data_IF_311922386850
#
_entry.id   IF_311922386850
#
_cell.length_a   1.000
_cell.length_b   1.000
_cell.length_c   1.000
_cell.angle_alpha   90.00
_cell.angle_beta   90.00
_cell.angle_gamma   90.00
#
_symmetry.space_group_name_H-M   'P 1'
#
loop_
_entity.id
_entity.type
_entity.pdbx_description
1 polymer ?
#
# COMPACT_ATOMS: atom_id res chain seq x y z
N UNK A 1 -16.02 29.35 -41.69
CA UNK A 1 -16.37 29.07 -40.52
C UNK A 1 -15.16 28.61 -40.07
N UNK A 2 -14.76 29.34 -38.93
CA UNK A 2 -13.78 29.65 -38.06
C UNK A 2 -13.75 28.79 -37.41
N UNK A 3 -12.81 27.68 -36.92
CA UNK A 3 -13.04 26.91 -36.08
C UNK A 3 -12.31 27.55 -34.54
N UNK A 4 -12.70 28.07 -33.81
CA UNK A 4 -11.89 28.51 -32.60
C UNK A 4 -10.30 28.13 -31.74
N UNK A 5 -9.67 28.84 -32.07
CA UNK A 5 -7.91 28.39 -31.65
C UNK A 5 -8.40 27.68 -29.94
N UNK A 6 -8.01 26.14 -29.93
CA UNK A 6 -8.24 25.84 -28.13
C UNK A 6 -6.94 26.61 -27.86
N UNK A 7 -7.17 27.16 -26.76
CA UNK A 7 -6.10 27.66 -26.18
C UNK A 7 -5.88 26.28 -24.96
N UNK A 8 -4.43 25.62 -25.66
CA UNK A 8 -4.10 24.87 -24.71
C UNK A 8 -3.29 25.81 -23.91
N UNK A 9 -3.51 25.90 -22.58
CA UNK A 9 -2.60 26.51 -21.68
C UNK A 9 -1.48 25.36 -21.79
N UNK A 10 -0.39 26.38 -21.85
CA UNK A 10 1.30 25.41 -22.35
C UNK A 10 0.60 24.76 -20.68
N UNK A 11 1.53 23.75 -21.09
CA UNK A 11 1.67 22.71 -19.41
C UNK A 11 2.83 23.20 -19.29
N UNK A 12 3.26 23.75 -18.19
CA UNK A 12 4.16 24.03 -17.31
C UNK A 12 5.44 23.51 -17.08
N UNK A 13 6.64 23.30 -17.84
CA UNK A 13 7.19 22.09 -18.28
C UNK A 13 7.69 20.91 -16.99
N UNK A 14 7.18 19.61 -18.12
CA UNK A 14 7.53 18.41 -17.52
C UNK A 14 7.86 18.36 -15.78
N UNK A 15 7.13 18.76 -15.18
CA UNK A 15 6.70 18.12 -13.89
C UNK A 15 6.77 16.30 -13.79
N UNK A 16 7.88 15.62 -13.33
CA UNK A 16 8.07 14.30 -13.29
C UNK A 16 6.99 13.61 -12.43
N UNK A 17 6.00 14.43 -11.99
CA UNK A 17 4.55 14.05 -10.99
C UNK A 17 3.67 13.05 -12.02
N UNK A 18 3.67 12.49 -12.15
CA UNK A 18 2.63 11.28 -12.30
C UNK A 18 2.33 9.80 -12.20
N UNK A 19 1.17 10.15 -10.90
CA UNK A 19 0.80 8.62 -10.87
C UNK A 19 -0.66 7.94 -11.59
N UNK A 20 -0.62 7.00 -11.63
CA UNK A 20 -1.26 5.80 -12.41
C UNK A 20 -2.88 6.12 -11.89
N UNK A 21 -3.80 6.06 -12.92
CA UNK A 21 -4.37 6.24 -13.17
C UNK A 21 -5.78 5.15 -13.74
N UNK A 22 -6.85 5.61 -13.07
CA UNK A 22 -7.93 4.31 -13.58
C UNK A 22 -8.64 4.50 -14.60
N UNK A 23 -8.52 3.89 -15.64
CA UNK A 23 -9.17 3.80 -17.12
C UNK A 23 -10.57 4.64 -17.17
N UNK A 24 -11.34 4.32 -16.06
CA UNK A 24 -12.62 5.12 -15.62
C UNK A 24 -12.84 5.53 -14.61
N UNK A 25 -12.20 7.12 -14.71
CA UNK A 25 -12.15 7.55 -13.08
C UNK A 25 -13.16 8.11 -12.28
N UNK A 26 -14.57 7.80 -12.89
CA UNK A 26 -15.75 7.66 -12.08
C UNK A 26 -16.56 6.91 -12.04
N UNK A 27 -16.78 5.90 -13.06
CA UNK A 27 -17.81 4.82 -12.89
C UNK A 27 -17.07 3.63 -12.24
N UNK A 28 -15.40 3.01 -12.05
CA UNK A 28 -15.15 2.29 -11.04
C UNK A 28 -15.60 2.88 -9.78
N UNK A 29 -15.38 3.51 -8.91
CA UNK A 29 -15.42 4.02 -7.62
C UNK A 29 -16.52 3.88 -7.29
N UNK A 30 -17.68 4.87 -8.52
CA UNK A 30 -19.29 5.10 -8.10
C UNK A 30 -19.35 3.38 -8.05
N UNK A 31 -18.95 2.66 -8.78
CA UNK A 31 -20.01 1.24 -8.60
C UNK A 31 -18.97 0.45 -7.88
N UNK A 32 -17.99 0.44 -7.01
CA UNK A 32 -17.30 -0.26 -5.95
C UNK A 32 -17.95 0.73 -4.72
N UNK A 33 -18.23 1.49 -4.37
CA UNK A 33 -19.01 2.53 -3.44
C UNK A 33 -20.46 2.12 -3.28
N UNK A 34 -21.33 1.60 -4.30
CA UNK A 34 -22.39 1.50 -4.75
C UNK A 34 -23.01 0.20 -4.37
N UNK A 35 -22.19 -0.45 -4.45
CA UNK A 35 -21.82 -2.13 -4.46
C UNK A 35 -21.39 -2.54 -3.13
N UNK A 36 -20.30 -1.67 -2.32
CA UNK A 36 -20.28 -1.94 -0.99
C UNK A 36 -21.58 -1.71 -0.24
N UNK A 37 -21.36 -0.26 -0.28
CA UNK A 37 -23.16 0.31 -0.04
C UNK A 37 -23.64 -0.40 0.02
N UNK A 38 -24.09 -1.46 -1.06
CA UNK A 38 -25.49 -2.38 -1.37
C UNK A 38 -25.24 -3.54 -0.47
N UNK A 39 -24.12 -4.55 -0.42
CA UNK A 39 -23.70 -5.39 0.32
C UNK A 39 -23.70 -4.80 2.16
N UNK A 40 -23.36 -3.69 2.27
CA UNK A 40 -23.37 -3.78 3.89
C UNK A 40 -24.67 -3.31 4.07
N UNK A 41 -25.94 -2.69 2.96
CA UNK A 41 -27.01 -2.93 3.25
C UNK A 41 -27.62 -4.38 3.81
N UNK A 42 -27.39 -5.17 2.79
CA UNK A 42 -27.72 -6.44 2.92
C UNK A 42 -27.53 -7.40 3.67
N UNK A 43 -26.19 -7.12 4.53
CA UNK A 43 -25.56 -7.39 6.07
C UNK A 43 -26.48 -7.14 7.28
N UNK A 44 -26.59 -5.80 6.77
CA UNK A 44 -27.78 -5.12 7.86
C UNK A 44 -29.06 -5.64 7.90
N UNK A 45 -29.91 -6.15 7.26
CA UNK A 45 -30.96 -6.63 6.82
C UNK A 45 -31.19 -8.25 6.74
N UNK A 46 -29.96 -9.16 7.16
CA UNK A 46 -29.66 -10.26 7.51
C UNK A 46 -29.09 -10.99 8.53
N UNK A 47 -30.43 -11.21 9.37
CA UNK A 47 -30.09 -12.02 11.05
C UNK A 47 -29.52 -12.67 11.00
N UNK A 48 -29.26 -13.62 10.38
CA UNK A 48 -28.41 -14.94 9.90
C UNK A 48 -26.83 -14.60 10.14
N UNK A 49 -26.01 -13.82 9.43
CA UNK A 49 -25.27 -13.36 8.71
C UNK A 49 -24.59 -12.61 9.69
N UNK A 50 -25.56 -11.54 10.87
CA UNK A 50 -24.95 -10.64 11.40
C UNK A 50 -25.05 -11.93 13.19
N UNK A 51 -26.08 -12.81 13.34
CA UNK A 51 -25.53 -13.76 14.66
C UNK A 51 -24.59 -14.32 14.50
N UNK A 52 -24.33 -15.21 13.04
CA UNK A 52 -23.26 -16.20 12.61
C UNK A 52 -21.91 -15.04 12.97
N UNK A 53 -21.38 -13.68 12.41
CA UNK A 53 -20.64 -13.22 12.92
C UNK A 53 -20.21 -12.83 14.31
N UNK A 54 -21.63 -12.70 14.85
CA UNK A 54 -21.76 -12.05 16.46
C UNK A 54 -21.35 -13.84 17.02
N UNK A 55 -21.76 -14.77 17.05
CA UNK A 55 -21.01 -15.95 17.17
C UNK A 55 -20.08 -16.50 17.22
N UNK A 56 -19.67 -15.65 16.15
CA UNK A 56 -17.94 -16.08 16.05
C UNK A 56 -17.18 -14.95 16.82
N UNK A 57 -17.49 -13.69 17.22
CA UNK A 57 -16.58 -12.90 18.11
C UNK A 57 -16.82 -13.19 19.50
N UNK A 58 -17.95 -14.35 19.73
CA UNK A 58 -18.18 -14.12 20.59
C UNK A 58 -17.32 -15.63 21.74
N UNK A 59 -16.99 -16.82 20.40
CA UNK A 59 -15.85 -17.47 20.47
C UNK A 59 -14.81 -17.25 20.55
N UNK A 60 -14.31 -16.21 20.14
CA UNK A 60 -13.00 -15.65 20.43
C UNK A 60 -13.42 -14.87 21.47
N UNK A 61 -14.19 -14.00 22.23
CA UNK A 61 -13.76 -13.74 23.80
C UNK A 61 -13.61 -14.73 24.47
N UNK A 62 -14.27 -16.14 24.76
CA UNK A 62 -14.12 -17.13 25.14
C UNK A 62 -12.50 -17.64 25.32
N UNK A 63 -11.66 -17.45 24.42
CA UNK A 63 -10.06 -17.50 24.52
C UNK A 63 -9.59 -16.80 24.37
N UNK A 64 -9.97 -15.78 25.45
CA UNK A 64 -8.97 -14.32 25.51
C UNK A 64 -7.66 -15.09 26.58
N UNK A 65 -6.54 -14.07 26.17
CA UNK A 65 -5.21 -13.92 26.74
C UNK A 65 -4.82 -12.99 26.92
N UNK A 66 -3.87 -12.56 27.89
CA UNK A 66 -3.19 -11.09 28.46
C UNK A 66 -2.50 -10.74 27.47
N UNK A 67 -1.26 -11.45 26.71
CA UNK A 67 -0.54 -10.77 25.63
C UNK A 67 -1.64 -10.79 24.24
N UNK A 68 -2.77 -11.13 24.02
CA UNK A 68 -3.08 -10.97 22.64
C UNK A 68 -3.98 -9.94 22.73
N UNK A 69 -4.44 -9.76 23.76
CA UNK A 69 -5.24 -8.53 24.52
C UNK A 69 -4.31 -7.36 24.54
N UNK A 70 -3.29 -7.41 24.86
CA UNK A 70 -2.61 -6.19 24.93
C UNK A 70 -1.84 -5.92 23.87
N UNK A 71 -1.96 -6.77 22.83
CA UNK A 71 -1.39 -6.64 21.42
C UNK A 71 -2.51 -5.82 20.58
N UNK A 72 -3.85 -6.28 20.54
CA UNK A 72 -5.37 -5.85 20.32
C UNK A 72 -5.52 -4.25 21.03
N UNK A 73 -5.19 -4.17 21.74
CA UNK A 73 -4.89 -2.30 22.35
C UNK A 73 -4.10 -1.83 22.01
N UNK A 74 -2.95 -2.23 21.94
CA UNK A 74 -1.43 -1.53 21.64
C UNK A 74 -2.17 -0.87 20.01
N UNK A 75 -2.81 -2.26 19.54
CA UNK A 75 -2.95 -2.06 17.65
C UNK A 75 -4.20 -0.40 17.91
N UNK A 76 -5.03 -0.84 18.61
CA UNK A 76 -5.94 0.29 18.90
C UNK A 76 -5.57 1.46 18.94
N UNK A 77 -4.92 1.91 20.13
CA UNK A 77 -4.25 3.11 20.64
C UNK A 77 -3.46 3.51 19.54
N UNK A 78 -2.49 2.33 18.56
CA UNK A 78 -1.66 3.56 17.86
C UNK A 78 -2.79 3.74 16.33
N UNK A 79 -3.63 3.20 16.12
CA UNK A 79 -4.69 3.25 14.73
C UNK A 79 -5.65 4.28 15.42
N UNK A 80 -6.33 4.59 16.42
CA UNK A 80 -6.99 5.65 16.54
C UNK A 80 -7.04 6.34 16.02
N UNK A 81 -8.36 7.33 15.99
CA UNK A 81 -8.59 7.93 14.49
C UNK A 81 -7.94 9.52 14.72
N UNK A 82 -7.23 9.88 15.98
CA UNK A 82 -5.95 10.91 16.63
C UNK A 82 -5.00 10.13 15.87
N UNK A 83 -4.61 9.20 16.31
CA UNK A 83 -3.23 8.54 16.33
C UNK A 83 -3.09 8.35 14.67
N UNK A 84 -4.01 8.17 14.05
CA UNK A 84 -4.07 8.11 12.34
C UNK A 84 -3.60 9.27 11.68
N UNK A 85 -4.45 10.47 12.10
CA UNK A 85 -3.77 11.97 12.15
C UNK A 85 -2.73 11.96 12.48
N UNK A 86 -1.76 11.89 13.38
CA UNK A 86 -0.85 11.99 14.09
C UNK A 86 0.30 11.22 12.43
N UNK A 87 -0.02 9.97 12.17
CA UNK A 87 0.47 9.33 11.64
C UNK A 87 0.71 9.83 9.82
N UNK A 88 -0.29 10.18 9.69
CA UNK A 88 -0.48 10.84 8.48
C UNK A 88 0.42 12.55 8.40
N UNK A 89 0.16 13.52 9.13
CA UNK A 89 0.60 14.39 9.93
C UNK A 89 2.71 13.91 10.11
N UNK A 90 3.03 12.86 10.68
CA UNK A 90 4.15 13.11 10.58
C UNK A 90 5.15 12.45 9.49
N UNK A 91 4.22 11.51 8.73
CA UNK A 91 4.65 11.22 7.10
C UNK A 91 4.65 12.24 6.44
N UNK A 92 3.54 13.33 6.47
CA UNK A 92 3.74 14.56 5.64
C UNK A 92 5.19 15.26 6.25
N UNK A 93 5.07 15.46 7.28
CA UNK A 93 6.76 16.06 7.95
C UNK A 93 7.61 15.48 7.43
N UNK A 94 7.67 14.10 7.47
CA UNK A 94 8.57 13.70 7.31
C UNK A 94 9.33 13.83 5.60
N UNK A 95 8.50 13.39 5.29
CA UNK A 95 8.55 13.99 3.42
C UNK A 95 9.27 15.19 3.20
N UNK A 96 8.36 15.99 3.31
CA UNK A 96 8.23 17.55 3.20
C UNK A 96 9.63 18.05 3.66
N UNK A 97 10.04 17.88 5.20
CA UNK A 97 11.09 18.63 6.30
C UNK A 97 12.52 17.77 6.01
N UNK A 98 12.25 16.32 6.17
CA UNK A 98 13.57 15.35 6.50
C UNK A 98 14.05 14.83 5.03
N UNK A 99 13.05 14.62 4.01
CA UNK A 99 13.55 13.75 2.93
C UNK A 99 13.33 15.00 1.83
N UNK A 100 12.90 16.38 2.29
CA UNK A 100 12.72 17.69 1.21
C UNK A 100 12.52 17.19 -0.28
N UNK A 101 11.27 16.36 0.19
CA UNK A 101 10.32 16.34 -1.08
C UNK A 101 8.84 16.34 -0.53
N UNK A 102 8.74 17.73 -1.23
CA UNK A 102 7.46 18.34 -0.94
C UNK A 102 6.21 17.76 -1.53
N UNK A 103 6.32 17.44 -3.25
CA UNK A 103 5.49 16.77 -4.17
C UNK A 103 5.60 16.03 -3.50
N UNK A 104 5.94 14.70 -2.96
CA UNK A 104 5.66 13.27 -2.18
C UNK A 104 4.55 13.50 -1.04
N UNK A 105 4.95 14.60 -0.04
CA UNK A 105 4.36 14.98 1.05
C UNK A 105 2.86 15.37 0.59
N UNK A 106 2.78 16.33 -0.02
CA UNK A 106 1.06 16.72 -0.66
C UNK A 106 0.48 15.46 -1.57
N UNK A 107 1.30 14.95 -2.35
CA UNK A 107 1.10 13.86 -2.97
C UNK A 107 0.49 12.56 -1.86
N UNK A 108 1.21 12.13 -1.06
CA UNK A 108 1.14 11.36 -0.02
C UNK A 108 -0.60 11.43 0.85
N UNK A 109 -0.34 13.10 1.56
CA UNK A 109 -1.52 13.48 2.01
C UNK A 109 -3.02 13.40 0.83
N UNK A 110 -2.76 14.15 0.24
CA UNK A 110 -4.31 13.60 -0.65
C UNK A 110 -4.42 11.90 -0.85
N UNK A 111 -3.74 11.45 -1.36
CA UNK A 111 -4.03 10.28 -1.63
C UNK A 111 -4.61 9.37 -0.18
N UNK A 112 -3.41 9.44 0.95
CA UNK A 112 -4.24 8.77 2.21
C UNK A 112 -5.57 9.27 2.84
N UNK A 113 -6.04 10.49 2.20
CA UNK A 113 -7.09 11.43 2.95
C UNK A 113 -7.86 11.07 2.20
N UNK A 114 -7.97 10.81 0.69
CA UNK A 114 -9.30 10.12 -0.63
C UNK A 114 -9.21 8.98 -0.02
N UNK A 115 -8.57 8.03 0.53
CA UNK A 115 -8.60 6.48 0.71
C UNK A 115 -9.40 6.74 2.23
N UNK A 116 -9.14 7.60 3.32
CA UNK A 116 -9.54 6.96 4.37
C UNK A 116 -11.19 8.02 4.32
N UNK A 117 -10.84 9.17 3.98
CA UNK A 117 -12.78 9.96 3.89
C UNK A 117 -13.82 8.77 2.56
N UNK A 118 -13.11 8.43 1.65
CA UNK A 118 -14.59 7.73 0.38
C UNK A 118 -14.84 6.00 2.05
N UNK A 119 -13.92 5.70 3.16
CA UNK A 119 -14.18 4.78 4.21
C UNK A 119 -15.40 5.39 4.69
N UNK A 120 -15.10 6.64 5.19
CA UNK A 120 -15.90 7.38 5.94
C UNK A 120 -17.35 8.12 5.05
N UNK A 121 -17.35 8.07 3.99
CA UNK A 121 -18.43 8.24 3.21
C UNK A 121 -19.53 7.14 3.07
N UNK A 122 -18.89 5.75 2.74
CA UNK A 122 -19.42 4.66 2.59
C UNK A 122 -20.46 4.40 4.29
N UNK A 123 -19.30 4.23 5.16
CA UNK A 123 -20.06 4.39 6.53
C UNK A 123 -21.05 4.93 6.74
N UNK A 124 -21.29 6.01 6.29
CA UNK A 124 -22.86 6.67 6.78
C UNK A 124 -23.72 6.53 5.93
N UNK A 125 -23.51 5.96 4.73
CA UNK A 125 -24.46 5.58 3.79
C UNK A 125 -25.16 4.22 4.54
N UNK A 126 -24.29 3.18 4.61
CA UNK A 126 -24.34 1.93 5.32
C UNK A 126 -25.28 1.82 6.62
N UNK A 127 -24.82 2.49 7.45
CA UNK A 127 -25.55 2.70 8.92
C UNK A 127 -25.57 1.47 9.83
N UNK A 128 -24.45 0.58 9.56
CA UNK A 128 -24.20 -0.92 10.05
C UNK A 128 -24.44 -0.81 11.42
N UNK A 129 -24.94 -1.27 12.25
CA UNK A 129 -24.80 -1.29 14.03
C UNK A 129 -23.43 -1.96 14.14
N UNK A 130 -22.70 -1.78 15.41
CA UNK A 130 -21.83 -2.82 16.21
C UNK A 130 -22.18 -4.17 16.74
N UNK A 131 -20.95 -5.14 16.45
CA UNK A 131 -20.91 -6.01 17.85
C UNK A 131 -21.22 -5.70 18.69
N UNK A 132 -22.90 -6.59 19.24
CA UNK A 132 -23.65 -6.68 20.50
C UNK A 132 -23.55 -7.62 21.11
N UNK A 133 -22.63 -7.83 22.41
CA UNK A 133 -22.16 -9.01 22.96
C UNK A 133 -23.30 -9.85 23.94
N UNK A 134 -23.47 -10.62 23.40
CA UNK A 134 -24.88 -11.29 24.56
C UNK A 134 -24.44 -11.41 25.75
N UNK A 135 -22.83 -12.43 25.37
CA UNK A 135 -21.99 -12.77 26.25
C UNK A 135 -20.65 -12.07 26.67
N UNK A 136 -20.40 -11.68 27.32
CA UNK A 136 -18.85 -11.15 27.00
C UNK A 136 -18.98 -9.76 27.33
N UNK A 137 -17.93 -8.98 27.71
CA UNK A 137 -17.66 -7.30 26.94
C UNK A 137 -16.57 -7.72 26.15
N UNK A 138 -17.13 -6.47 24.96
CA UNK A 138 -15.90 -5.87 24.05
C UNK A 138 -14.77 -5.34 25.04
N UNK A 139 -13.49 -6.14 24.56
CA UNK A 139 -12.14 -5.55 24.86
C UNK A 139 -11.91 -3.93 25.04
N UNK A 140 -12.50 -2.91 24.41
CA UNK A 140 -12.76 -1.80 24.81
C UNK A 140 -14.29 -0.95 24.74
N UNK A 141 -14.11 0.07 25.18
CA UNK A 141 -15.43 0.65 25.26
C UNK A 141 -15.70 0.73 23.59
N UNK A 142 -16.54 0.78 23.14
CA UNK A 142 -16.83 0.25 21.24
C UNK A 142 -17.11 2.44 21.03
N UNK A 143 -16.77 3.01 20.61
CA UNK A 143 -16.52 4.26 20.21
C UNK A 143 -17.38 4.55 18.99
N UNK A 144 -18.38 5.44 19.14
CA UNK A 144 -19.58 5.61 17.87
C UNK A 144 -20.43 4.37 17.31
N UNK A 145 -21.33 4.56 16.85
CA UNK A 145 -22.96 3.86 16.38
C UNK A 145 -21.94 2.54 15.41
N UNK A 146 -21.72 3.34 14.22
CA UNK A 146 -21.28 2.94 12.84
C UNK A 146 -19.79 1.60 12.96
N UNK A 147 -20.89 0.67 12.39
CA UNK A 147 -19.68 -0.43 12.03
C UNK A 147 -18.95 -0.66 10.41
N UNK A 148 -19.53 -0.48 9.70
CA UNK A 148 -19.47 -1.02 8.45
C UNK A 148 -19.03 0.73 7.26
N UNK A 149 -17.99 0.85 6.84
CA UNK A 149 -16.42 -0.65 6.99
C UNK A 149 -15.94 0.04 7.81
N UNK A 150 -14.68 -0.73 8.31
CA UNK A 150 -13.56 -0.72 9.57
C UNK A 150 -13.19 0.79 8.69
N UNK A 151 -13.10 1.83 9.31
CA UNK A 151 -12.21 2.80 9.22
C UNK A 151 -10.44 2.88 9.70
N UNK A 152 -10.41 1.97 10.91
CA UNK A 152 -8.89 1.70 10.74
C UNK A 152 -8.04 1.01 10.14
N UNK A 153 -9.04 0.34 9.66
CA UNK A 153 -8.26 -1.27 8.53
C UNK A 153 -8.40 -0.11 7.05
N UNK A 154 -9.34 0.55 6.89
CA UNK A 154 -9.24 1.82 5.70
C UNK A 154 -8.55 2.98 5.48
N UNK A 155 -8.04 2.90 6.95
CA UNK A 155 -7.04 4.30 7.03
C UNK A 155 -5.70 3.44 6.90
N UNK A 156 -5.36 2.11 7.13
CA UNK A 156 -4.26 1.69 7.26
C UNK A 156 -3.83 1.00 5.79
N UNK A 157 -5.03 0.44 4.75
CA UNK A 157 -4.83 0.62 3.66
C UNK A 157 -4.71 1.61 2.61
N UNK A 158 -5.59 2.57 3.02
CA UNK A 158 -5.17 3.93 2.32
C UNK A 158 -3.75 4.72 2.77
N UNK A 159 -3.16 4.38 3.76
CA UNK A 159 -1.72 4.78 4.14
C UNK A 159 -0.62 4.22 3.43
N UNK A 160 -0.74 2.76 3.44
CA UNK A 160 -0.09 1.86 2.58
C UNK A 160 0.19 1.98 1.25
N UNK A 161 -1.20 1.94 0.90
CA UNK A 161 -1.10 2.39 -0.78
C UNK A 161 -1.06 3.79 -1.04
N UNK A 162 -1.05 4.74 -0.36
CA UNK A 162 -0.62 6.23 -0.61
C UNK A 162 1.29 5.96 -0.62
N UNK A 163 1.36 5.87 0.63
CA UNK A 163 3.33 5.45 0.61
C UNK A 163 3.66 4.47 -0.36
N UNK A 164 3.54 3.84 -0.87
CA UNK A 164 3.43 3.20 -2.00
C UNK A 164 3.71 3.47 -3.28
N UNK A 165 2.63 4.34 -3.40
CA UNK A 165 2.41 5.04 -4.95
C UNK A 165 3.66 6.27 -4.86
N UNK A 166 4.22 7.35 -3.34
CA UNK A 166 5.19 7.92 -3.65
C UNK A 166 6.57 7.78 -3.24
N UNK A 167 6.74 6.03 -3.28
CA UNK A 167 7.90 5.89 -2.94
C UNK A 167 9.04 6.30 -3.63
N UNK A 168 10.66 6.43 -4.06
CA UNK A 168 10.90 7.23 -4.59
C UNK A 168 11.82 5.35 -5.85
N UNK A 169 11.56 4.33 -5.32
CA UNK A 169 12.22 3.27 -5.84
C UNK A 169 11.55 1.85 -5.67
N UNK A 170 11.58 0.78 -6.57
CA UNK A 170 10.79 -0.14 -6.99
C UNK A 170 11.15 -1.34 -5.65
N UNK A 171 12.41 -1.23 -4.82
CA UNK A 171 12.54 -1.98 -3.53
C UNK A 171 11.68 -1.26 -2.26
N UNK A 172 11.72 -0.29 -2.24
CA UNK A 172 11.03 0.92 -1.05
C UNK A 172 9.43 0.22 -1.59
N UNK A 173 8.80 0.60 -2.66
CA UNK A 173 7.79 -0.12 -3.08
C UNK A 173 7.46 -1.32 -2.87
N UNK A 174 8.11 -2.14 -2.73
CA UNK A 174 7.63 -3.68 -2.86
C UNK A 174 7.85 -3.77 -1.00
N UNK A 175 9.11 -3.04 -0.10
CA UNK A 175 9.02 -3.68 1.26
C UNK A 175 7.69 -3.04 2.37
N UNK A 176 7.60 -1.26 1.13
CA UNK A 176 5.88 -0.68 1.81
C UNK A 176 4.48 -1.61 1.76
N UNK A 177 4.88 -2.55 0.41
CA UNK A 177 3.32 -3.29 0.00
C UNK A 177 3.55 -4.70 1.14
N UNK A 178 4.97 -5.01 1.53
CA UNK A 178 5.02 -6.25 2.11
C UNK A 178 4.40 -6.08 3.83
N UNK A 179 5.08 -5.53 4.13
CA UNK A 179 5.29 -4.73 5.63
C UNK A 179 3.75 -4.09 5.80
N UNK A 180 3.06 -3.33 5.12
CA UNK A 180 2.48 -2.67 4.97
C UNK A 180 0.84 -3.52 4.87
N UNK A 181 0.91 -4.42 3.91
CA UNK A 181 -0.01 -5.81 4.33
C UNK A 181 -0.09 -5.98 5.47
N UNK A 182 1.05 -6.69 6.00
CA UNK A 182 1.05 -7.44 7.40
C UNK A 182 0.53 -6.66 8.36
N UNK A 183 0.98 -5.32 8.18
CA UNK A 183 0.60 -4.79 9.29
C UNK A 183 -0.91 -4.25 8.98
N UNK A 184 -1.86 -3.78 7.92
CA UNK A 184 -3.31 -4.05 7.76
C UNK A 184 -3.62 -5.59 8.05
N UNK A 185 -3.50 -6.83 7.65
CA UNK A 185 -4.11 -8.15 8.45
C UNK A 185 -3.50 -7.67 10.14
N UNK A 186 -2.78 -7.75 10.64
CA UNK A 186 -2.46 -7.69 12.23
C UNK A 186 -3.61 -6.52 12.50
N UNK A 187 -4.32 -5.13 11.92
CA UNK A 187 -4.70 -4.34 12.38
C UNK A 187 -6.59 -4.76 11.92
N UNK A 188 -6.60 -5.58 11.02
CA UNK A 188 -7.92 -6.28 10.36
C UNK A 188 -8.01 -7.19 11.47
N UNK A 189 -7.42 -7.96 12.05
CA UNK A 189 -7.46 -9.17 12.88
C UNK A 189 -7.45 -8.46 14.37
N UNK A 190 -6.67 -7.42 14.89
CA UNK A 190 -7.24 -6.69 15.91
C UNK A 190 -8.25 -6.07 16.03
N UNK A 191 -9.07 -5.86 15.23
CA UNK A 191 -10.54 -5.23 15.49
C UNK A 191 -11.69 -6.37 15.55
N UNK A 192 -11.58 -7.30 14.63
CA UNK A 192 -12.20 -8.61 14.85
C UNK A 192 -11.96 -9.35 16.19
N UNK A 193 -10.76 -9.31 16.64
CA UNK A 193 -10.66 -9.75 17.78
C UNK A 193 -10.58 -9.07 19.14
N UNK A 194 -10.91 -7.52 19.44
CA UNK A 194 -11.17 -6.89 20.21
C UNK A 194 -12.50 -6.70 20.31
N UNK A 195 -13.39 -7.56 19.65
CA UNK A 195 -15.14 -7.37 18.67
C UNK A 195 -15.33 -6.27 18.52
N UNK A 196 -14.19 -5.57 17.95
CA UNK A 196 -14.82 -3.85 17.57
C UNK A 196 -15.91 -3.79 16.24
N UNK A 197 -15.28 -5.12 15.41
CA UNK A 197 -15.74 -4.76 14.20
C UNK A 197 -15.78 -6.24 13.71
N UNK A 198 -16.88 -6.35 12.84
CA UNK A 198 -17.17 -7.44 12.37
C UNK A 198 -15.98 -8.35 11.19
N UNK A 199 -15.81 -9.03 10.61
CA UNK A 199 -14.68 -9.66 9.88
C UNK A 199 -14.88 -9.11 8.14
N UNK A 200 -16.47 -9.13 7.67
CA UNK A 200 -17.00 -8.20 7.01
C UNK A 200 -16.86 -6.57 6.58
N UNK A 201 -16.55 -6.01 7.91
CA UNK A 201 -16.91 -4.90 8.11
C UNK A 201 -14.92 -4.45 7.41
N UNK A 202 -14.15 -5.19 7.76
CA UNK A 202 -12.81 -5.12 8.05
C UNK A 202 -12.71 -5.85 6.28
N UNK A 203 -12.90 -6.20 5.40
CA UNK A 203 -12.99 -7.37 3.98
C UNK A 203 -14.00 -5.92 3.53
N UNK A 204 -14.65 -5.70 3.54
CA UNK A 204 -15.18 -4.15 2.69
C UNK A 204 -14.45 -2.67 2.77
N UNK A 205 -13.94 -2.58 3.97
CA UNK A 205 -12.94 -1.50 4.09
C UNK A 205 -11.74 -1.47 3.02
N UNK A 206 -11.25 -2.43 2.83
CA UNK A 206 -9.99 -2.87 1.45
C UNK A 206 -10.42 -1.91 -0.03
N UNK A 207 -11.46 -2.72 -0.99
CA UNK A 207 -11.87 -2.02 -2.24
C UNK A 207 -11.88 -0.52 -1.82
N UNK A 208 -12.67 -0.20 -0.97
CA UNK A 208 -13.37 1.34 -0.72
C UNK A 208 -11.92 2.13 -0.90
N UNK A 209 -11.00 1.65 0.39
CA UNK A 209 -10.05 2.72 0.47
C UNK A 209 -8.94 2.80 -0.48
N UNK A 210 -9.16 1.72 -1.40
CA UNK A 210 -8.16 1.68 -2.70
C UNK A 210 -8.39 2.53 -3.72
N UNK A 211 -10.26 2.33 -4.17
CA UNK A 211 -10.73 3.19 -5.09
C UNK A 211 -10.41 4.76 -4.68
N UNK A 212 -10.54 4.86 -3.38
CA UNK A 212 -10.65 6.27 -2.68
C UNK A 212 -9.48 6.51 -3.15
N UNK A 213 -8.22 6.09 -2.78
CA UNK A 213 -6.78 6.35 -3.00
C UNK A 213 -6.41 6.82 -4.33
N UNK A 214 -7.17 6.07 -5.63
CA UNK A 214 -7.14 6.14 -6.86
C UNK A 214 -7.78 7.71 -7.22
N UNK A 215 -8.89 7.55 -6.86
CA UNK A 215 -9.26 9.18 -6.89
C UNK A 215 -8.81 9.84 -6.52
N UNK A 216 -7.79 10.39 -5.07
CA UNK A 216 -7.13 10.72 -4.52
C UNK A 216 -5.72 11.13 -5.47
N UNK A 217 -5.30 9.98 -6.16
CA UNK A 217 -4.22 9.97 -7.40
C UNK A 217 -4.56 10.59 -8.58
N UNK A 218 -6.02 11.00 -9.26
CA UNK A 218 -6.62 11.65 -9.89
C UNK A 218 -6.39 13.34 -9.87
N UNK A 219 -6.82 13.72 -8.40
CA UNK A 219 -6.70 14.45 -7.78
C UNK A 219 -5.36 15.08 -7.66
N UNK A 220 -4.70 14.45 -7.48
CA UNK A 220 -3.01 14.38 -7.08
C UNK A 220 -1.86 14.91 -8.68
N UNK A 221 -2.97 14.29 -9.40
CA UNK A 221 -2.10 14.65 -10.47
C UNK A 221 -2.47 15.91 -11.54
N UNK A 222 -3.53 16.89 -10.85
CA UNK A 222 -3.80 18.00 -10.90
C UNK A 222 -3.15 18.83 -10.13
N UNK A 223 -3.21 18.59 -8.44
CA UNK A 223 -3.17 19.79 -7.74
C UNK A 223 -1.86 19.90 -7.35
N UNK A 224 -0.96 18.92 -7.44
CA UNK A 224 0.34 18.87 -6.71
C UNK A 224 1.18 19.66 -8.44
N UNK A 225 0.92 19.45 -9.32
CA UNK A 225 1.93 20.38 -10.35
C UNK A 225 1.46 22.00 -10.46
N UNK A 226 0.40 22.03 -10.08
CA UNK A 226 -0.68 23.48 -10.04
C UNK A 226 0.16 23.77 -8.66
N UNK A 227 0.86 23.02 -7.16
CA UNK A 227 1.02 24.00 -6.26
C UNK A 227 2.66 23.70 -6.41
N UNK A 228 3.28 23.01 -7.39
CA UNK A 228 4.56 22.69 -7.37
C UNK A 228 4.79 24.22 -8.74
N UNK A 229 4.12 24.47 -9.42
CA UNK A 229 4.81 25.59 -9.57
C UNK A 229 4.17 27.10 -9.41
N UNK A 230 2.80 27.04 -8.66
CA UNK A 230 3.04 28.32 -8.01
C UNK A 230 3.54 28.75 -6.58
N UNK A 231 3.90 27.67 -6.86
CA UNK A 231 5.52 27.73 -5.00
C UNK A 231 6.58 27.42 -5.06
N UNK A 232 7.17 27.28 -6.61
CA UNK A 232 8.41 27.27 -7.39
C UNK A 232 8.82 25.88 -6.70
N UNK A 233 8.14 24.99 -5.84
CA UNK A 233 8.95 23.60 -5.03
C UNK A 233 9.85 23.27 -6.36
N UNK A 234 11.26 23.34 -5.41
CA UNK A 234 12.13 22.30 -5.86
C UNK A 234 12.48 20.84 -4.86
N UNK A 235 12.36 20.16 -6.17
CA UNK A 235 12.52 18.65 -5.11
C UNK A 235 14.02 17.76 -5.52
N UNK A 236 14.34 17.98 -3.96
CA UNK A 236 15.64 17.51 -3.83
C UNK A 236 15.99 15.93 -4.79
N UNK A 237 17.01 15.92 -5.95
CA UNK A 237 17.09 14.73 -6.82
C UNK A 237 16.66 14.96 -8.10
N UNK A 238 15.38 15.99 -8.62
CA UNK A 238 14.99 15.50 -9.83
C UNK A 238 15.63 17.10 -10.60
N UNK A 239 16.42 17.17 -11.12
CA UNK A 239 17.19 18.17 -11.93
C UNK A 239 16.04 18.62 -13.16
N UNK A 240 15.30 19.99 -13.46
CA UNK A 240 14.63 20.54 -14.53
C UNK A 240 15.66 20.05 -15.56
N UNK A 241 14.80 19.62 -16.46
CA UNK A 241 14.86 19.16 -18.32
C UNK A 241 14.77 20.74 -18.75
N UNK A 242 16.37 21.25 -19.36
CA UNK A 242 15.54 22.63 -19.75
C UNK A 242 14.93 22.15 -21.09
N UNK A 243 14.12 22.57 -21.49
CA UNK A 243 13.88 22.56 -23.20
C UNK A 243 15.07 22.53 -24.03
N UNK A 244 14.68 21.49 -24.73
CA UNK A 244 15.70 21.21 -25.78
C UNK A 244 16.07 21.95 -26.98
N UNK A 245 15.38 23.26 -27.01
CA UNK A 245 15.45 24.59 -27.59
C UNK A 245 16.67 25.29 -27.29
N UNK A 246 17.39 24.77 -26.14
CA UNK A 246 18.68 26.07 -25.26
C UNK A 246 19.62 24.92 -25.76
N UNK A 247 19.34 23.81 -25.59
CA UNK A 247 20.71 22.65 -26.01
C UNK A 247 20.95 22.71 -27.55
N UNK A 248 19.71 23.18 -28.65
CA UNK A 248 19.93 23.13 -29.76
C UNK A 248 20.42 24.42 -30.17
N UNK A 249 20.29 25.62 -29.84
CA UNK A 249 21.07 26.90 -29.90
C UNK A 249 22.71 27.11 -29.21
N UNK A 250 22.68 26.48 -28.47
CA UNK A 250 24.02 26.65 -27.89
C UNK A 250 24.61 25.34 -29.10
N UNK A 251 24.69 24.21 -29.39
CA UNK A 251 25.03 23.32 -30.04
C UNK A 251 25.29 24.58 -32.06
N UNK A 252 24.24 25.49 -31.97
CA UNK A 252 24.23 26.11 -33.11
C UNK A 252 25.45 27.49 -33.15
N UNK A 253 25.58 27.45 -32.31
CA UNK A 253 26.05 29.10 -31.71
C UNK A 253 27.47 28.37 -32.38
N UNK A 254 28.28 27.07 -31.77
CA UNK A 254 29.51 26.18 -31.47
C UNK A 254 30.02 26.10 -33.17
N UNK A 255 28.95 26.03 -33.84
CA UNK A 255 29.49 25.03 -35.13
C UNK A 255 29.72 26.52 -36.36
N UNK A 256 29.55 27.64 -35.87
CA UNK A 256 29.82 28.82 -37.00
C UNK A 256 30.91 29.71 -37.53
N UNK A 257 32.01 28.26 -37.39
CA UNK A 257 33.28 29.02 -38.08
C UNK A 257 34.01 28.02 -38.51
N UNK A 258 34.13 27.85 -40.00
CA UNK A 258 35.18 26.42 -40.79
C UNK A 258 34.74 27.32 -42.10
N UNK A 259 34.93 28.68 -42.95
CA UNK A 259 35.19 28.78 -44.40
C UNK A 259 35.48 27.63 -45.41
N UNK A 260 35.06 28.09 -46.27
CA UNK A 260 34.62 27.20 -47.42
C UNK A 260 36.20 27.31 -48.05
N UNK A 261 37.08 26.39 -48.31
CA UNK A 261 38.07 26.48 -49.40
C UNK A 261 37.62 24.69 -50.24
N UNK A 262 37.74 25.13 -51.52
CA UNK A 262 37.25 23.79 -52.64
C UNK A 262 38.36 23.23 -53.08
N UNK A 263 38.58 22.26 -53.56
CA UNK A 263 39.25 21.18 -53.95
C UNK A 263 41.02 21.28 -54.51
N UNK A 264 41.39 20.32 -54.66
CA UNK A 264 42.74 20.09 -54.86
C UNK A 264 43.17 18.40 -54.97
N UNK A 265 43.59 17.43 -56.18
CA UNK A 265 43.55 16.47 -56.62
C UNK A 265 45.06 16.20 -56.21
N UNK A 266 44.88 14.60 -55.95
CA UNK A 266 45.97 13.59 -56.64
C UNK A 266 47.30 13.46 -54.98
N UNK A 267 47.23 12.07 -54.91
CA UNK A 267 48.70 10.76 -55.08
C UNK A 267 48.86 10.09 -54.04
N UNK A 268 48.58 9.03 -53.68
CA UNK A 268 49.53 8.18 -53.65
C UNK A 268 49.82 7.62 -52.04
N UNK A 269 49.82 6.85 -51.44
CA UNK A 269 50.64 6.02 -50.94
C UNK A 269 50.00 4.81 -50.32
N UNK A 270 50.27 3.43 -50.31
CA UNK A 270 50.09 2.38 -50.11
C UNK A 270 50.12 2.29 -48.49
N UNK A 271 49.51 1.56 -47.61
CA UNK A 271 50.48 0.26 -46.85
C UNK A 271 49.20 -0.40 -46.16
N UNK A 272 49.21 -1.92 -46.61
CA UNK A 272 48.78 -2.87 -46.08
C UNK A 272 49.20 -3.18 -45.10
N UNK A 273 48.18 -4.05 -44.62
CA UNK A 273 48.18 -5.71 -43.38
C UNK A 273 47.18 -5.67 -42.71
N UNK A 274 46.54 -6.93 -43.46
CA UNK A 274 45.46 -8.19 -42.53
C UNK A 274 44.94 -7.87 -41.87
N UNK A 275 43.31 -8.04 -42.04
CA UNK A 275 43.05 -9.45 -42.34
C UNK A 275 43.79 -10.82 -41.87
N UNK A 276 42.20 -11.39 -41.03
CA UNK A 276 41.33 -12.03 -40.76
C UNK A 276 40.80 -12.45 -39.56
N UNK A 277 39.10 -12.56 -39.72
CA UNK A 277 38.48 -13.62 -39.56
C UNK A 277 38.53 -14.70 -38.56
N UNK A 278 37.77 -14.63 -37.48
CA UNK A 278 36.17 -15.22 -37.62
C UNK A 278 36.35 -16.66 -37.81
N UNK A 279 35.33 -17.29 -36.81
CA UNK A 279 34.88 -18.41 -36.58
C UNK A 279 35.55 -19.74 -36.48
N UNK A 280 35.12 -20.68 -35.21
CA UNK A 280 34.42 -22.08 -35.45
C UNK A 280 35.12 -22.79 -34.75
N UNK A 281 33.73 -23.79 -34.52
CA UNK A 281 33.93 -24.99 -33.90
C UNK A 281 34.53 -25.01 -31.78
N UNK A 282 33.70 -25.73 -31.29
CA UNK A 282 32.54 -26.92 -30.84
C UNK A 282 33.29 -28.39 -30.36
N UNK A 283 33.13 -28.74 -29.98
CA UNK A 283 33.27 -30.23 -29.39
C UNK A 283 34.63 -30.63 -28.84
N UNK A 284 34.32 -31.34 -27.85
CA UNK A 284 35.25 -32.61 -27.00
C UNK A 284 35.43 -32.98 -25.36
N UNK A 285 34.10 -33.27 -24.72
CA UNK A 285 34.29 -34.55 -24.57
C UNK A 285 34.80 -34.48 -22.83
N UNK A 286 34.38 -34.80 -21.80
CA UNK A 286 34.02 -36.03 -21.19
C UNK A 286 35.17 -37.19 -20.69
N UNK A 287 34.79 -37.12 -19.31
CA UNK A 287 35.34 -38.47 -18.43
C UNK A 287 36.20 -37.67 -17.62
N UNK A 288 35.77 -37.61 -15.96
CA UNK A 288 35.62 -39.06 -15.47
C UNK A 288 34.87 -38.92 -14.19
N UNK A 289 34.27 -38.92 -13.18
CA UNK A 289 33.81 -40.47 -12.56
C UNK A 289 33.98 -40.30 -11.45
N UNK A 290 32.63 -40.86 -10.58
CA UNK A 290 32.00 -41.88 -10.17
C UNK A 290 32.77 -41.88 -8.52
N UNK A 291 31.66 -42.22 -7.41
CA UNK A 291 31.74 -43.14 -6.62
C UNK A 291 30.74 -42.38 -4.92
N UNK A 292 29.40 -43.05 -5.00
CA UNK A 292 28.97 -43.86 -4.04
C UNK A 292 29.37 -43.97 -2.70
N UNK A 293 28.72 -43.87 -1.68
CA UNK A 293 27.56 -44.91 -1.49
C UNK A 293 26.87 -44.09 0.00
N UNK A 294 25.82 -44.85 0.48
CA UNK A 294 25.54 -44.94 1.80
C UNK A 294 25.31 -43.81 2.61
N UNK A 295 24.19 -43.67 3.95
CA UNK A 295 23.05 -44.46 4.38
C UNK A 295 22.41 -43.90 5.12
N UNK A 296 21.28 -44.18 4.93
CA UNK A 296 20.00 -43.41 6.02
C UNK A 296 19.69 -44.82 6.85
N UNK A 297 19.55 -44.79 8.64
CA UNK A 297 18.08 -45.36 9.20
C UNK A 297 17.50 -44.63 9.85
N UNK A 298 16.10 -44.83 10.06
CA UNK A 298 15.56 -44.48 11.32
C UNK A 298 15.62 -44.82 12.74
N UNK A 299 15.02 -43.93 13.75
CA UNK A 299 14.53 -44.37 14.60
C UNK A 299 14.93 -45.36 15.73
N UNK A 300 14.87 -45.15 16.82
CA UNK A 300 13.91 -46.15 17.79
C UNK A 300 12.99 -45.14 19.08
N UNK A 301 12.06 -45.79 19.35
CA UNK A 301 10.64 -45.35 20.28
C UNK A 301 11.03 -46.12 21.61
N UNK A 302 10.59 -45.50 22.57
CA UNK A 302 10.50 -46.26 24.15
C UNK A 302 9.72 -45.01 25.11
N UNK A 303 8.53 -45.26 24.87
CA UNK A 303 8.10 -45.74 26.51
C UNK A 303 8.47 -45.14 27.93
N UNK A 304 7.43 -44.60 28.83
CA UNK A 304 6.57 -45.02 29.64
C UNK A 304 5.53 -44.43 30.11
N UNK A 305 4.43 -44.97 29.79
CA UNK A 305 2.74 -45.10 31.14
C UNK A 305 2.72 -43.96 32.38
N UNK A 306 1.71 -44.07 32.92
CA UNK A 306 1.25 -42.88 33.47
C UNK A 306 0.99 -42.88 34.98
N UNK A 307 0.33 -41.49 35.02
CA UNK A 307 -0.03 -41.68 36.75
C UNK A 307 -1.54 -41.51 37.15
N UNK A 308 -2.39 -41.84 37.35
CA UNK A 308 -3.44 -41.19 37.47
C UNK A 308 -3.57 -41.27 39.19
N UNK A 309 -4.42 -40.09 39.40
CA UNK A 309 -6.01 -40.51 40.94
C UNK A 309 -5.24 -40.37 41.93
N UNK A 310 -5.63 -39.61 42.78
CA UNK A 310 -6.65 -39.39 44.16
C UNK A 310 -6.05 -38.16 45.63
N UNK A 311 -7.46 -37.91 45.37
CA UNK A 311 -8.16 -37.33 46.47
C UNK A 311 -7.73 -36.37 47.65
N UNK A 312 -8.55 -35.94 48.51
CA UNK A 312 -8.93 -35.39 49.62
C UNK A 312 -8.38 -33.49 49.56
N UNK A 313 -9.08 -32.35 50.00
CA UNK A 313 -10.61 -32.65 50.74
C UNK A 313 -11.03 -30.87 50.58
N UNK A 314 -12.07 -30.98 50.61
CA UNK A 314 -13.07 -30.39 51.72
C UNK A 314 -13.25 -29.08 51.90
N UNK A 315 -14.29 -28.50 51.47
CA UNK A 315 -15.20 -27.50 51.77
C UNK A 315 -16.22 -26.74 51.80
N UNK A 316 -17.58 -27.66 52.31
CA UNK A 316 -18.97 -27.05 52.37
C UNK A 316 -19.44 -26.67 53.75
N UNK A 317 -20.46 -25.97 53.42
CA UNK A 317 -21.16 -25.28 54.68
C UNK A 317 -20.42 -24.12 55.84
N UNK A 318 -20.60 -22.98 55.73
CA UNK A 318 -21.91 -22.79 56.01
C UNK A 318 -22.18 -21.02 56.16
N UNK A 319 -23.51 -20.60 56.04
CA UNK A 319 -24.49 -19.50 56.16
C UNK A 319 -24.08 -18.33 57.20
N UNK A 320 -24.40 -16.98 56.60
CA UNK A 320 -25.37 -16.25 57.59
C UNK A 320 -24.92 -14.78 57.50
N UNK A 321 -25.56 -14.08 57.51
CA UNK A 321 -25.75 -12.45 58.10
C UNK A 321 -25.07 -11.80 57.34
#
# INVERSE_FOLDING_TARGET
>A
MTTPAQYTSPSPGGSPWQLPQLRHRVAVPLVTVLLTATIGRLLVLSPQVTDAETALLEGLSQHRNALLDALASAVQLALSNGAVVLVVAAVIGWLAVVRRRPLDATGFGILALAGWGAVGLVKVLVDRPRPTFLTGDPLSPVSGSLSFPSSHTGAAVAIVLALSLVASSRRARRSILLWGTLATVLVGAARVYSGAHYPLDVLAALPVAAVGVMVGASVANTVVPALAFGFSWQQAGVTPRLPATADAAARKSAGGTRSAQAPAARSTAARTTRSTAATARAQAETRRGTRSTEEQPAAPAARTAPYDVAAHTGHRSDRAA
#
